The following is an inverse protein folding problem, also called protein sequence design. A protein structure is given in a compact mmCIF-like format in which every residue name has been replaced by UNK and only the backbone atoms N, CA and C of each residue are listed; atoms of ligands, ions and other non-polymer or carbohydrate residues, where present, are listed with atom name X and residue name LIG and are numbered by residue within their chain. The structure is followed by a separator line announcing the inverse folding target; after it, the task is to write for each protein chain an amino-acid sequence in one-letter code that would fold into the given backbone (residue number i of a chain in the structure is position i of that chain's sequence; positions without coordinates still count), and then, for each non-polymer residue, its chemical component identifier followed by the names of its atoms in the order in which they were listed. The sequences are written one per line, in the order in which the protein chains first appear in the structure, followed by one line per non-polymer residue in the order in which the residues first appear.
data_IF_110556834644
#
_entry.id   IF_110556834644
#
_cell.length_a   1.000
_cell.length_b   1.000
_cell.length_c   1.000
_cell.angle_alpha   90.00
_cell.angle_beta   90.00
_cell.angle_gamma   90.00
#
_symmetry.space_group_name_H-M   'P 1'
#
loop_
_entity.id
_entity.type
_entity.pdbx_description
1 polymer ?
#
# COMPACT_ATOMS: atom_id res chain seq x y z
N UNK A 1 -81.28 -12.03 13.35
CA UNK A 1 -80.20 -11.77 14.20
C UNK A 1 -78.86 -11.96 13.98
N UNK A 2 -77.86 -10.77 14.22
CA UNK A 2 -76.52 -11.09 14.90
C UNK A 2 -76.00 -11.33 13.15
N UNK A 3 -75.15 -10.48 12.58
CA UNK A 3 -74.08 -10.11 11.56
C UNK A 3 -72.79 -10.82 12.20
N UNK A 4 -72.14 -11.92 11.34
CA UNK A 4 -70.37 -11.57 11.65
C UNK A 4 -70.02 -10.86 10.35
N UNK A 5 -69.18 -9.68 10.43
CA UNK A 5 -68.46 -9.38 9.14
C UNK A 5 -66.76 -10.03 9.15
N UNK A 6 -66.57 -10.70 8.02
CA UNK A 6 -65.59 -11.48 7.66
C UNK A 6 -64.46 -10.57 7.18
N UNK A 7 -63.70 -9.86 7.46
CA UNK A 7 -62.63 -8.99 6.98
C UNK A 7 -61.15 -9.84 6.25
N UNK A 8 -61.26 -9.96 5.19
CA UNK A 8 -60.24 -9.71 4.35
C UNK A 8 -58.76 -9.61 4.16
N UNK A 9 -57.96 -9.76 5.32
CA UNK A 9 -56.38 -8.98 5.01
C UNK A 9 -55.79 -10.05 3.97
N UNK A 10 -55.20 -9.27 3.11
CA UNK A 10 -54.35 -9.39 2.07
C UNK A 10 -53.25 -8.88 2.27
N UNK A 11 -52.43 -9.47 2.68
CA UNK A 11 -51.42 -9.52 3.63
C UNK A 11 -50.28 -9.66 1.96
N UNK A 12 -49.85 -8.31 1.72
CA UNK A 12 -48.65 -8.16 0.73
C UNK A 12 -47.56 -8.61 0.97
N UNK A 13 -47.00 -9.86 1.20
CA UNK A 13 -45.36 -9.77 1.27
C UNK A 13 -44.70 -9.57 -0.38
N UNK A 14 -43.95 -8.20 0.41
CA UNK A 14 -43.20 -7.43 -0.54
C UNK A 14 -41.73 -7.92 -0.37
N UNK A 15 -40.85 -8.85 -1.47
CA UNK A 15 -40.06 -9.51 -1.61
C UNK A 15 -39.06 -8.39 -1.38
N UNK A 16 -38.19 -7.75 -0.63
CA UNK A 16 -37.06 -7.29 -1.09
C UNK A 16 -36.20 -8.10 -1.09
N UNK A 17 -35.91 -7.89 -2.71
CA UNK A 17 -34.66 -8.27 -3.17
C UNK A 17 -33.01 -7.74 -2.97
N UNK A 18 -32.07 -8.76 -2.18
CA UNK A 18 -31.24 -7.55 -1.81
C UNK A 18 -30.56 -7.16 -3.44
N UNK A 19 -30.45 -5.37 -3.34
CA UNK A 19 -29.80 -4.91 -4.43
C UNK A 19 -28.47 -5.52 -4.00
N UNK A 20 -28.13 -6.44 -5.45
CA UNK A 20 -26.46 -6.26 -5.33
C UNK A 20 -25.57 -4.88 -6.24
N UNK A 21 -25.88 -3.42 -5.03
CA UNK A 21 -25.13 -2.46 -5.43
C UNK A 21 -23.48 -2.45 -5.59
N UNK A 22 -23.29 -2.03 -7.09
CA UNK A 22 -22.20 -2.19 -7.77
C UNK A 22 -20.96 -2.60 -7.03
N UNK A 23 -20.15 -3.52 -7.01
CA UNK A 23 -18.75 -3.55 -6.00
C UNK A 23 -17.56 -2.53 -7.44
N UNK A 24 -17.66 -2.02 -8.30
CA UNK A 24 -17.10 -1.42 -9.33
C UNK A 24 -16.93 -0.12 -8.92
N UNK A 25 -17.57 0.58 -8.17
CA UNK A 25 -17.42 1.92 -7.91
C UNK A 25 -16.99 2.30 -6.31
N UNK A 26 -16.28 0.95 -5.10
CA UNK A 26 -15.83 1.31 -4.02
C UNK A 26 -14.56 1.74 -4.10
N UNK A 27 -14.27 2.53 -3.38
CA UNK A 27 -12.67 3.13 -2.96
C UNK A 27 -12.22 2.23 -2.54
N UNK A 28 -10.84 1.89 -3.35
CA UNK A 28 -9.74 0.50 -2.74
C UNK A 28 -9.78 0.59 -1.83
N UNK A 29 -9.97 -0.29 -1.16
CA UNK A 29 -9.66 -1.42 0.44
C UNK A 29 -7.82 -1.41 0.38
N UNK A 30 -7.42 -0.52 1.74
CA UNK A 30 -6.06 -0.90 2.18
C UNK A 30 -6.16 -2.70 2.08
N UNK A 31 -6.75 -3.25 2.53
CA UNK A 31 -6.52 -4.41 2.56
C UNK A 31 -6.57 -5.11 1.54
N UNK A 32 -7.39 -4.94 0.25
CA UNK A 32 -6.77 -5.65 -1.41
C UNK A 32 -5.57 -5.03 -1.80
N UNK A 33 -5.57 -4.06 -1.54
CA UNK A 33 -3.72 -3.61 -1.98
C UNK A 33 -2.70 -4.02 -0.96
N UNK A 34 -2.92 -4.52 0.46
CA UNK A 34 -2.03 -5.39 0.56
C UNK A 34 -1.96 -6.69 -0.01
N UNK A 35 -3.00 -7.39 -0.08
CA UNK A 35 -2.81 -8.34 -0.68
C UNK A 35 -2.39 -8.52 -2.14
N UNK A 36 -2.47 -7.72 -2.95
CA UNK A 36 -1.94 -7.27 -4.18
C UNK A 36 -0.08 -7.58 -4.08
N UNK A 37 0.01 -6.77 -3.43
CA UNK A 37 1.46 -6.92 -3.08
C UNK A 37 2.10 -7.54 -2.23
N UNK A 38 1.45 -8.53 -1.84
CA UNK A 38 1.94 -9.55 -1.07
C UNK A 38 1.96 -10.88 -2.19
N UNK A 39 1.27 -11.00 -2.75
CA UNK A 39 0.63 -11.95 -3.87
C UNK A 39 1.74 -11.74 -5.21
N UNK A 40 2.39 -10.54 -5.49
CA UNK A 40 3.22 -10.15 -6.33
C UNK A 40 4.73 -10.45 -5.35
N UNK A 41 4.62 -10.52 -4.41
CA UNK A 41 5.98 -10.89 -3.55
C UNK A 41 6.01 -12.73 -3.64
N UNK A 42 5.38 -13.21 -3.51
CA UNK A 42 5.41 -14.60 -3.57
C UNK A 42 6.23 -15.31 -4.41
N UNK A 43 7.31 -16.39 -3.85
CA UNK A 43 7.80 -16.77 -4.67
C UNK A 43 9.07 -15.61 -5.88
N UNK A 44 9.33 -15.04 -4.68
CA UNK A 44 10.52 -13.94 -5.53
C UNK A 44 11.71 -13.89 -3.95
N UNK A 45 12.31 -14.93 -4.52
CA UNK A 45 13.58 -14.72 -3.68
C UNK A 45 14.38 -13.58 -3.70
N UNK A 46 14.75 -13.34 -4.55
CA UNK A 46 15.64 -11.93 -4.43
C UNK A 46 15.60 -10.46 -4.68
N UNK A 47 15.90 -9.41 -3.75
CA UNK A 47 15.59 -8.49 -4.34
C UNK A 47 15.51 -7.76 -5.69
N UNK A 48 16.41 -8.51 -6.75
CA UNK A 48 16.03 -8.13 -7.88
C UNK A 48 14.48 -8.52 -8.61
N UNK A 49 14.07 -9.62 -8.34
CA UNK A 49 12.83 -10.24 -8.36
C UNK A 49 11.63 -9.77 -7.56
N UNK A 50 11.59 -8.87 -6.92
CA UNK A 50 11.20 -8.15 -5.29
C UNK A 50 10.78 -6.47 -6.26
N UNK A 51 11.71 -6.23 -7.20
CA UNK A 51 11.81 -4.63 -7.59
C UNK A 51 10.45 -4.92 -8.46
N UNK A 52 9.80 -6.25 -9.30
CA UNK A 52 9.05 -5.80 -10.07
C UNK A 52 7.11 -5.75 -9.37
N UNK A 53 7.41 -5.67 -8.28
CA UNK A 53 6.36 -5.58 -7.24
C UNK A 53 5.97 -4.18 -6.90
N UNK A 54 7.34 -3.24 -7.06
CA UNK A 54 6.56 -2.00 -7.55
C UNK A 54 6.18 -1.37 -8.23
N UNK A 55 5.26 -0.31 -7.83
CA UNK A 55 4.18 -0.01 -8.46
C UNK A 55 2.34 -1.09 -8.76
N UNK A 56 2.97 -2.49 -8.00
CA UNK A 56 1.55 -2.94 -8.33
C UNK A 56 0.15 -2.50 -8.09
N UNK A 57 0.04 -1.72 -7.05
CA UNK A 57 -0.84 -0.78 -6.61
C UNK A 57 -1.42 0.27 -7.12
N UNK A 58 0.36 0.87 -7.23
CA UNK A 58 -0.21 2.67 -7.90
C UNK A 58 -0.20 2.55 -9.59
N UNK A 59 0.50 1.27 -10.08
CA UNK A 59 0.16 1.34 -12.00
C UNK A 59 -1.23 1.27 -11.98
N UNK A 60 -1.96 0.46 -11.71
CA UNK A 60 -3.26 0.22 -12.63
C UNK A 60 -3.74 1.33 -11.77
N UNK A 61 -3.59 1.86 -10.63
CA UNK A 61 -5.14 2.80 -9.97
C UNK A 61 -4.48 4.26 -11.01
N UNK A 62 -3.37 4.61 -11.58
CA UNK A 62 -2.92 5.21 -12.40
C UNK A 62 -3.59 5.83 -13.70
N UNK A 63 -4.30 4.27 -14.38
CA UNK A 63 -4.86 4.08 -15.01
C UNK A 63 -6.52 4.48 -15.38
N UNK A 64 -6.80 4.52 -14.28
CA UNK A 64 -8.26 5.16 -14.21
C UNK A 64 -8.38 6.43 -14.48
N UNK A 65 -9.45 7.02 -15.01
CA UNK A 65 -9.72 8.75 -14.81
C UNK A 65 -9.45 9.49 -13.92
N UNK A 66 -9.82 9.08 -12.72
CA UNK A 66 -9.05 9.92 -11.69
C UNK A 66 -7.99 9.80 -11.37
N UNK A 67 -7.30 8.48 -11.43
CA UNK A 67 -5.73 8.48 -11.02
C UNK A 67 -4.95 9.01 -11.97
N UNK A 68 -5.47 9.00 -13.07
CA UNK A 68 -4.76 9.79 -14.26
C UNK A 68 -4.15 11.43 -13.57
N UNK A 69 -5.33 11.84 -12.93
CA UNK A 69 -5.20 13.35 -12.51
C UNK A 69 -3.73 13.79 -11.79
N UNK A 70 -2.79 14.50 -11.35
CA UNK A 70 -2.05 14.92 -11.19
C UNK A 70 -2.01 14.51 -9.33
N UNK A 71 -3.25 14.73 -8.88
CA UNK A 71 -4.12 14.28 -7.25
C UNK A 71 -3.86 12.78 -7.16
N UNK A 72 -4.80 12.34 -8.24
CA UNK A 72 -4.61 11.10 -7.85
C UNK A 72 -3.87 9.75 -8.56
N UNK A 73 -2.75 10.30 -8.86
CA UNK A 73 -1.62 9.78 -8.98
C UNK A 73 -0.87 9.78 -8.05
N UNK A 74 -0.97 10.92 -6.97
CA UNK A 74 0.03 10.87 -5.82
C UNK A 74 -1.10 10.76 -4.37
N UNK A 75 -2.45 10.35 -4.87
CA UNK A 75 -3.08 9.35 -4.22
C UNK A 75 -2.82 7.60 -4.33
N UNK A 76 -2.87 7.65 -5.43
CA UNK A 76 -2.55 6.32 -5.97
C UNK A 76 -0.92 5.42 -5.66
N UNK A 77 0.01 6.43 -5.81
CA UNK A 77 1.45 6.49 -4.95
C UNK A 77 1.27 6.31 -3.59
N UNK A 78 0.71 7.34 -2.99
CA UNK A 78 0.77 7.26 -1.28
C UNK A 78 0.54 5.52 -0.88
N UNK A 79 -0.90 5.17 -1.62
CA UNK A 79 -1.74 4.36 -0.89
C UNK A 79 -0.47 3.15 -0.86
N UNK A 80 0.04 2.30 -2.30
CA UNK A 80 0.94 1.68 -2.48
C UNK A 80 2.10 1.92 -1.47
N UNK A 81 3.13 3.27 -1.32
CA UNK A 81 3.67 3.50 -0.58
C UNK A 81 3.47 3.02 1.28
N UNK A 82 2.04 3.64 1.74
CA UNK A 82 1.68 3.05 2.85
C UNK A 82 2.19 1.58 3.34
N UNK A 83 1.95 0.63 2.35
CA UNK A 83 2.04 -0.69 2.34
C UNK A 83 3.57 -1.31 2.53
N UNK A 84 4.37 0.04 1.72
CA UNK A 84 5.72 -0.93 1.33
C UNK A 84 6.26 0.09 2.86
N UNK A 85 5.74 1.16 3.54
CA UNK A 85 6.14 1.90 5.02
C UNK A 85 5.78 0.38 5.93
N UNK A 86 4.35 -0.30 6.14
CA UNK A 86 4.30 -1.22 6.90
C UNK A 86 4.84 -2.70 7.09
N UNK A 87 5.32 -3.07 5.38
CA UNK A 87 6.13 -4.14 5.30
C UNK A 87 7.76 -3.60 5.67
N UNK A 88 8.43 -2.27 5.67
CA UNK A 88 9.36 -2.27 5.71
C UNK A 88 9.74 -1.71 7.91
N UNK A 89 8.72 -1.27 8.37
CA UNK A 89 8.68 -1.67 9.70
C UNK A 89 8.29 -2.73 10.27
N UNK A 90 8.09 -3.80 9.88
CA UNK A 90 7.93 -5.15 10.22
C UNK A 90 9.07 -6.12 9.78
N UNK A 91 9.71 -5.84 9.21
CA UNK A 91 10.77 -6.76 8.20
C UNK A 91 12.07 -6.46 9.13
N UNK A 92 11.83 -5.12 9.19
CA UNK A 92 13.07 -4.31 10.16
C UNK A 92 13.05 -4.96 11.81
N UNK A 93 11.69 -4.83 12.08
CA UNK A 93 11.82 -5.71 13.65
C UNK A 93 12.36 -7.27 13.38
N UNK A 94 11.96 -7.91 12.71
CA UNK A 94 12.11 -9.49 12.09
C UNK A 94 13.75 -8.83 12.38
N UNK A 95 14.24 -7.99 11.16
CA UNK A 95 15.81 -8.01 10.96
C UNK A 95 16.68 -7.98 12.43
N UNK A 96 15.84 -7.26 13.43
CA UNK A 96 16.37 -6.79 14.95
C UNK A 96 17.00 -8.06 15.23
N UNK A 97 15.54 -9.36 15.23
CA UNK A 97 15.81 -10.64 16.34
C UNK A 97 16.65 -11.34 15.73
N UNK A 98 17.36 -10.91 14.81
CA UNK A 98 18.33 -11.93 14.37
C UNK A 98 19.95 -11.74 15.23
N UNK A 99 20.12 -10.16 15.28
CA UNK A 99 21.54 -10.00 15.97
C UNK A 99 21.44 -10.31 17.70
N UNK A 100 22.81 -9.96 18.06
CA UNK A 100 23.33 -9.47 19.35
C UNK A 100 22.80 -8.07 19.78
N UNK A 101 23.41 -7.68 20.46
CA UNK A 101 23.02 -6.18 21.25
C UNK A 101 24.10 -4.93 20.33
N UNK A 102 25.21 -5.39 19.70
CA UNK A 102 26.02 -4.89 18.95
C UNK A 102 25.69 -4.80 17.35
N UNK A 103 25.23 -5.97 16.69
CA UNK A 103 24.28 -6.16 15.46
C UNK A 103 23.20 -5.46 15.39
N UNK A 104 22.22 -5.24 16.30
CA UNK A 104 21.28 -4.13 16.80
C UNK A 104 21.62 -2.67 16.63
N UNK A 105 22.80 -2.42 17.19
CA UNK A 105 22.97 -1.36 17.51
C UNK A 105 23.75 -0.53 15.97
N UNK A 106 24.44 -1.44 15.11
CA UNK A 106 24.39 -0.96 14.13
C UNK A 106 23.70 -0.88 12.83
N UNK A 107 22.44 -2.08 12.62
CA UNK A 107 21.39 -2.01 11.94
C UNK A 107 20.85 -0.81 12.54
N UNK A 108 20.34 -0.48 13.80
CA UNK A 108 19.83 0.73 13.78
C UNK A 108 20.33 2.22 13.20
N UNK A 109 21.85 2.24 12.90
CA UNK A 109 22.78 3.25 13.07
C UNK A 109 22.35 3.22 11.41
N UNK A 110 22.51 2.04 10.59
CA UNK A 110 22.53 1.90 9.23
C UNK A 110 20.61 2.31 8.59
N UNK A 111 19.81 2.28 9.62
CA UNK A 111 18.22 2.40 9.53
C UNK A 111 17.91 3.87 9.71
N UNK A 112 18.48 4.51 10.84
CA UNK A 112 19.06 6.29 10.43
C UNK A 112 19.84 6.58 9.28
N UNK A 113 20.72 6.44 9.37
CA UNK A 113 20.86 6.78 8.21
C UNK A 113 20.85 6.95 6.62
N UNK A 114 19.84 5.87 6.62
CA UNK A 114 18.92 5.67 5.23
C UNK A 114 17.77 6.37 5.32
N UNK A 115 17.53 6.68 6.66
CA UNK A 115 15.95 7.78 6.65
C UNK A 115 16.48 9.20 5.98
N UNK A 116 17.46 9.81 6.92
CA UNK A 116 18.54 11.02 6.13
C UNK A 116 18.56 10.50 4.63
N UNK A 117 19.14 9.79 4.19
CA UNK A 117 19.49 9.77 2.87
C UNK A 117 18.14 9.56 2.13
N UNK A 118 17.38 8.54 2.10
CA UNK A 118 15.83 8.71 1.63
C UNK A 118 15.20 9.89 1.40
N UNK A 119 15.09 10.80 2.74
CA UNK A 119 14.45 12.20 3.12
C UNK A 119 14.91 12.89 1.81
N UNK A 120 16.64 13.17 1.68
CA UNK A 120 16.89 14.29 0.93
C UNK A 120 17.22 13.76 -0.65
N UNK A 121 17.47 12.63 -0.61
CA UNK A 121 17.26 12.34 -2.07
C UNK A 121 15.99 12.63 -2.46
N UNK A 122 14.81 12.10 -2.17
CA UNK A 122 12.96 12.75 -2.36
C UNK A 122 13.02 13.54 -2.18
N UNK A 123 13.36 15.09 -2.04
CA UNK A 123 13.14 16.02 -2.21
C UNK A 123 13.55 17.19 -3.15
N UNK A 124 14.59 16.27 -3.98
CA UNK A 124 15.18 16.91 -5.37
C UNK A 124 14.16 17.89 -5.92
N UNK A 125 12.77 16.82 -6.50
CA UNK A 125 12.28 17.32 -7.41
C UNK A 125 11.49 18.89 -6.70
N UNK A 126 11.10 19.02 -5.67
CA UNK A 126 11.13 20.26 -5.13
C UNK A 126 11.61 21.61 -5.55
N UNK A 127 13.19 20.99 -5.44
CA UNK A 127 14.27 22.18 -5.60
C UNK A 127 14.39 22.45 -7.25
N UNK A 128 13.99 21.25 -8.29
CA UNK A 128 14.03 21.45 -9.45
C UNK A 128 12.80 22.38 -9.86
N UNK A 129 11.37 21.78 -9.68
CA UNK A 129 10.42 21.93 -10.18
C UNK A 129 9.35 22.94 -9.38
N UNK A 130 10.37 24.34 -9.30
CA UNK A 130 9.74 25.51 -8.10
C UNK A 130 8.23 25.80 -9.14
N UNK A 131 7.16 26.19 -8.61
CA UNK A 131 5.75 26.56 -8.76
C UNK A 131 5.14 25.60 -9.48
N UNK A 132 5.89 24.80 -10.29
CA UNK A 132 4.47 23.36 -10.98
C UNK A 132 3.71 22.46 -9.61
N UNK A 133 3.11 21.82 -10.18
CA UNK A 133 2.51 20.60 -9.55
C UNK A 133 3.24 19.25 -9.87
N UNK A 134 4.01 19.07 -10.95
CA UNK A 134 5.09 18.29 -10.79
C UNK A 134 5.89 17.22 -9.89
N UNK A 135 6.31 18.40 -9.24
CA UNK A 135 7.51 18.16 -7.82
C UNK A 135 6.73 16.87 -7.04
N UNK A 136 5.18 17.01 -6.76
CA UNK A 136 4.59 16.22 -5.65
C UNK A 136 4.56 14.81 -6.12
N UNK A 137 4.01 14.22 -7.10
CA UNK A 137 4.18 13.10 -7.52
C UNK A 137 5.57 12.44 -7.88
N UNK A 138 6.37 13.03 -8.73
CA UNK A 138 7.79 12.84 -8.67
C UNK A 138 8.73 12.55 -6.93
N UNK A 139 8.61 13.57 -6.10
CA UNK A 139 8.84 12.88 -4.55
C UNK A 139 8.25 11.88 -4.11
N UNK A 140 6.62 11.75 -4.55
CA UNK A 140 5.89 11.00 -3.90
C UNK A 140 6.68 9.16 -4.43
N UNK A 141 6.92 9.33 -5.77
CA UNK A 141 7.28 8.22 -5.98
C UNK A 141 8.46 7.52 -5.82
N UNK A 142 9.95 8.52 -5.65
CA UNK A 142 11.04 8.43 -4.96
C UNK A 142 10.97 7.50 -3.27
N UNK A 143 9.77 8.41 -3.30
CA UNK A 143 9.54 8.07 -1.39
C UNK A 143 9.09 6.39 -1.38
N UNK A 144 8.36 6.32 -2.72
CA UNK A 144 7.50 4.49 -2.44
C UNK A 144 8.83 3.76 -2.89
N UNK A 145 9.69 3.97 -3.86
CA UNK A 145 10.35 3.31 -3.99
C UNK A 145 11.48 3.04 -3.36
N UNK A 146 12.18 4.22 -2.66
CA UNK A 146 13.41 3.87 -2.11
C UNK A 146 12.66 2.75 -0.48
N UNK A 147 11.72 3.13 -0.49
CA UNK A 147 10.44 2.98 0.70
C UNK A 147 10.53 0.82 0.70
N UNK A 148 10.40 0.85 -0.39
CA UNK A 148 9.91 -0.70 -1.26
C UNK A 148 11.56 -1.41 -1.49
N UNK A 149 12.80 -0.60 -2.02
CA UNK A 149 13.99 -1.05 -2.11
C UNK A 149 14.50 -1.58 -0.55
N UNK A 150 13.97 -0.68 0.05
CA UNK A 150 15.06 -0.93 1.91
C UNK A 150 14.44 -2.20 2.60
N UNK A 151 12.74 -2.10 2.18
CA UNK A 151 11.80 -3.69 2.70
C UNK A 151 13.04 -4.68 2.16
N UNK A 152 13.03 -4.81 0.76
CA UNK A 152 13.78 -5.82 -0.21
C UNK A 152 15.01 -5.91 0.72
N UNK A 153 16.13 -5.26 0.85
CA UNK A 153 17.33 -5.49 1.34
C UNK A 153 17.15 -5.76 2.66
N UNK A 154 16.21 -5.40 4.15
CA UNK A 154 15.25 -5.91 5.04
C UNK A 154 15.32 -7.40 4.77
N UNK A 155 14.64 -7.60 4.14
CA UNK A 155 14.08 -8.73 3.75
C UNK A 155 15.38 -9.83 3.43
N UNK A 156 16.51 -9.45 2.62
CA UNK A 156 17.58 -9.98 2.21
C UNK A 156 18.57 -10.76 3.80
N UNK A 157 18.37 -9.49 4.53
CA UNK A 157 18.86 -9.75 5.60
C UNK A 157 18.11 -10.97 6.66
N UNK A 158 17.15 -10.62 7.02
CA UNK A 158 15.71 -11.73 7.74
C UNK A 158 16.62 -13.08 6.84
N UNK A 159 16.69 -13.55 5.67
CA UNK A 159 16.77 -14.51 5.26
C UNK A 159 17.72 -15.42 5.04
N UNK A 160 18.83 -14.48 5.64
CA UNK A 160 20.36 -15.05 5.85
C UNK A 160 20.97 -14.92 6.86
N UNK A 161 19.82 -14.44 7.87
CA UNK A 161 20.32 -14.07 9.51
C UNK A 161 20.71 -15.44 10.34
N UNK A 162 20.93 -16.34 9.82
CA UNK A 162 21.77 -17.20 11.09
C UNK A 162 23.39 -16.78 11.60
N UNK A 163 23.03 -16.01 12.13
CA UNK A 163 24.07 -14.94 12.62
C UNK A 163 24.33 -15.51 14.26
#
# INVERSE_FOLDING_TARGET
MRSFRTILILSAWALAAPTLAQEADRPASPAKDSAAIEACLKGKETSAQRRACIGSVAGPCRETQDGATTMGMSACIGREHAIWDKLLNRTYQQAMVGFDDDGKAYLKGAQQSWLKFRSQTCQWPYHVYRGGTLAGPLSSECFMEQTALRTFDLMTIVENGDH
#
